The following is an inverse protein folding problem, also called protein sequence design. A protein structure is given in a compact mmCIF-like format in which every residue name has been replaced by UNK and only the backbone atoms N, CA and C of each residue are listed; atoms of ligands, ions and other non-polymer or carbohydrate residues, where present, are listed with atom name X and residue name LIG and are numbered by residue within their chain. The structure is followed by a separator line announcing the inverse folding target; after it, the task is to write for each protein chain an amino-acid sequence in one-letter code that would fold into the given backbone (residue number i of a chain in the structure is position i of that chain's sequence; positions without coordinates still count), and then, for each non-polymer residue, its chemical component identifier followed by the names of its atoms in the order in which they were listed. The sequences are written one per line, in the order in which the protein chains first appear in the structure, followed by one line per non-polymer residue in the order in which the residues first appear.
data_IF_255789345131
#
_entry.id   IF_255789345131
#
_cell.length_a   1.000
_cell.length_b   1.000
_cell.length_c   1.000
_cell.angle_alpha   90.00
_cell.angle_beta   90.00
_cell.angle_gamma   90.00
#
_symmetry.space_group_name_H-M   'P 1'
#
loop_
_entity.id
_entity.type
_entity.pdbx_description
1 polymer ?
#
# COMPACT_ATOMS: atom_id res chain seq x y z
N UNK A 1 -63.26 -32.52 -5.04
CA UNK A 1 -62.13 -32.80 -4.33
C UNK A 1 -60.91 -32.99 -5.05
N UNK A 2 -60.44 -31.68 -6.07
CA UNK A 2 -59.29 -31.89 -7.19
C UNK A 2 -58.60 -30.22 -7.25
N UNK A 3 -58.44 -29.59 -6.17
CA UNK A 3 -58.31 -28.61 -6.05
C UNK A 3 -57.34 -27.78 -5.22
N UNK A 4 -56.78 -28.35 -4.55
CA UNK A 4 -55.73 -27.95 -4.04
C UNK A 4 -54.69 -28.51 -4.02
N UNK A 5 -53.93 -29.12 -5.06
CA UNK A 5 -52.65 -30.03 -4.97
C UNK A 5 -51.52 -29.29 -6.10
N UNK A 6 -52.14 -27.96 -6.52
CA UNK A 6 -51.43 -27.73 -7.44
C UNK A 6 -50.39 -26.17 -6.86
N UNK A 7 -50.75 -25.50 -5.95
CA UNK A 7 -49.85 -24.59 -5.51
C UNK A 7 -48.38 -24.68 -4.65
N UNK A 8 -48.38 -26.29 -4.25
CA UNK A 8 -47.48 -25.79 -3.35
C UNK A 8 -45.86 -26.57 -4.11
N UNK A 9 -45.47 -26.63 -5.88
CA UNK A 9 -44.64 -26.70 -6.28
C UNK A 9 -43.92 -26.02 -6.77
N UNK A 10 -44.75 -24.52 -6.78
CA UNK A 10 -43.99 -23.42 -7.79
C UNK A 10 -43.57 -22.42 -6.18
N UNK A 11 -43.09 -22.83 -5.35
CA UNK A 11 -42.34 -22.38 -4.33
C UNK A 11 -41.71 -22.69 -4.05
N UNK A 12 -41.05 -23.44 -4.46
CA UNK A 12 -39.68 -24.45 -4.21
C UNK A 12 -38.38 -23.81 -5.13
N UNK A 13 -38.40 -23.00 -6.40
CA UNK A 13 -37.79 -22.55 -7.03
C UNK A 13 -37.06 -21.17 -7.28
N UNK A 14 -37.36 -20.44 -6.01
CA UNK A 14 -36.30 -18.97 -6.17
C UNK A 14 -35.73 -18.81 -4.96
N UNK A 15 -35.25 -19.56 -4.52
CA UNK A 15 -33.91 -19.58 -3.80
C UNK A 15 -32.66 -20.20 -4.20
N UNK A 16 -32.01 -20.41 -5.39
CA UNK A 16 -31.31 -20.28 -6.20
C UNK A 16 -29.98 -19.11 -5.76
N UNK A 17 -29.92 -18.43 -4.82
CA UNK A 17 -29.29 -17.20 -4.19
C UNK A 17 -27.92 -17.81 -5.32
N UNK A 18 -27.67 -17.22 -6.38
CA UNK A 18 -26.07 -16.57 -7.53
C UNK A 18 -25.28 -16.20 -6.18
N UNK A 19 -24.53 -16.82 -5.37
CA UNK A 19 -23.85 -16.60 -4.66
C UNK A 19 -22.57 -15.99 -5.42
N UNK A 20 -22.61 -15.10 -6.26
CA UNK A 20 -21.54 -15.26 -7.27
C UNK A 20 -20.55 -14.75 -6.21
N UNK A 21 -19.79 -15.08 -5.82
CA UNK A 21 -18.14 -14.80 -5.27
C UNK A 21 -17.70 -14.37 -6.17
N UNK A 22 -17.48 -12.94 -5.88
CA UNK A 22 -16.59 -11.91 -6.51
C UNK A 22 -15.52 -12.28 -6.74
N UNK A 23 -14.94 -12.51 -8.07
CA UNK A 23 -13.90 -13.06 -8.48
C UNK A 23 -12.96 -11.66 -8.47
N UNK A 24 -12.07 -11.60 -7.97
CA UNK A 24 -11.37 -10.23 -7.88
C UNK A 24 -10.10 -10.74 -8.50
N UNK A 25 -10.60 -10.72 -10.11
CA UNK A 25 -9.39 -10.65 -11.07
C UNK A 25 -8.27 -9.64 -11.18
N UNK A 26 -8.36 -9.25 -10.40
CA UNK A 26 -7.03 -7.99 -10.21
C UNK A 26 -6.58 -7.77 -9.25
N UNK A 27 -5.12 -7.31 -9.47
CA UNK A 27 -4.49 -7.27 -8.08
C UNK A 27 -3.84 -5.63 -8.39
N UNK A 28 -3.72 -5.16 -6.93
CA UNK A 28 -3.21 -3.54 -6.76
C UNK A 28 -1.94 -3.73 -6.43
N UNK A 29 -0.90 -3.30 -6.99
CA UNK A 29 0.54 -3.10 -6.21
C UNK A 29 0.85 -1.89 -6.29
N UNK A 30 0.46 -0.89 -4.80
CA UNK A 30 1.58 0.41 -4.29
C UNK A 30 2.86 0.10 -4.10
N UNK A 31 3.55 0.76 -4.61
CA UNK A 31 4.99 0.63 -4.45
C UNK A 31 5.56 2.52 -4.50
N UNK A 32 5.81 2.30 -2.91
CA UNK A 32 6.25 4.07 -2.60
C UNK A 32 7.72 4.21 -2.29
N UNK A 33 8.47 5.02 -2.93
CA UNK A 33 9.60 4.99 -2.81
C UNK A 33 10.14 6.57 -2.27
N UNK A 34 10.27 6.39 -1.00
CA UNK A 34 10.41 7.84 -0.36
C UNK A 34 11.27 8.64 -0.79
N UNK A 35 10.94 10.26 -0.81
CA UNK A 35 11.47 11.28 -1.47
C UNK A 35 12.29 11.24 -2.90
N UNK A 36 11.38 9.88 -3.66
CA UNK A 36 11.80 9.90 -5.09
C UNK A 36 11.39 11.25 -5.96
N UNK A 37 12.14 11.94 -6.32
CA UNK A 37 11.85 12.83 -7.64
C UNK A 37 11.51 12.59 -8.82
N UNK A 38 10.63 13.44 -9.70
CA UNK A 38 9.79 13.30 -10.72
C UNK A 38 10.92 13.45 -11.79
N UNK A 39 11.95 13.72 -11.50
CA UNK A 39 13.02 14.19 -12.45
C UNK A 39 14.14 12.93 -12.23
N UNK A 40 14.28 12.18 -11.64
CA UNK A 40 15.07 11.11 -11.24
C UNK A 40 15.04 10.08 -12.23
N UNK A 41 14.30 9.90 -12.79
CA UNK A 41 14.41 8.60 -14.63
C UNK A 41 14.77 9.35 -15.64
N UNK A 42 14.90 10.41 -15.14
CA UNK A 42 16.21 11.47 -16.41
C UNK A 42 17.26 11.65 -15.97
N UNK A 43 17.74 11.58 -14.79
CA UNK A 43 18.82 11.46 -14.32
C UNK A 43 19.82 10.43 -14.03
N UNK A 44 19.14 9.08 -13.59
CA UNK A 44 19.43 8.11 -13.41
C UNK A 44 19.75 6.84 -14.58
N UNK A 45 19.92 5.82 -14.57
CA UNK A 45 20.12 4.44 -15.72
C UNK A 45 19.03 3.73 -15.10
N UNK A 46 17.46 4.01 -15.20
CA UNK A 46 16.52 3.44 -14.84
C UNK A 46 15.56 2.64 -15.59
N UNK A 47 15.88 1.93 -16.58
CA UNK A 47 15.46 0.89 -17.54
C UNK A 47 14.37 0.00 -17.65
N UNK A 48 14.15 -0.29 -16.37
CA UNK A 48 12.25 -0.71 -15.66
C UNK A 48 11.46 0.57 -15.44
N UNK A 49 11.77 1.11 -15.15
CA UNK A 49 10.59 2.65 -15.01
C UNK A 49 10.34 3.11 -16.00
N UNK A 50 11.60 3.27 -17.19
CA UNK A 50 11.30 3.59 -18.76
C UNK A 50 10.33 3.06 -19.00
N UNK A 51 10.69 1.22 -19.37
CA UNK A 51 9.95 0.77 -20.15
C UNK A 51 8.33 0.24 -19.02
N UNK A 52 8.07 0.63 -17.98
CA UNK A 52 6.87 0.89 -17.22
C UNK A 52 6.12 2.49 -17.80
N UNK A 53 7.14 3.36 -18.11
CA UNK A 53 6.50 4.44 -18.81
C UNK A 53 6.16 4.23 -20.06
N UNK A 54 6.74 3.00 -20.64
CA UNK A 54 6.24 3.25 -22.06
C UNK A 54 4.55 2.26 -22.12
N UNK A 55 4.51 1.43 -21.35
CA UNK A 55 2.80 0.81 -21.57
C UNK A 55 2.19 0.99 -20.51
N UNK A 56 2.38 2.54 -19.54
CA UNK A 56 2.00 2.90 -18.68
C UNK A 56 1.41 4.72 -18.99
N UNK A 57 1.51 5.25 -17.58
CA UNK A 57 1.34 6.86 -17.70
C UNK A 57 2.58 6.87 -16.17
N UNK A 58 3.35 8.33 -17.15
CA UNK A 58 4.57 8.74 -16.38
C UNK A 58 3.45 10.08 -15.63
N UNK A 59 3.59 10.79 -14.49
CA UNK A 59 3.35 11.81 -14.13
C UNK A 59 3.90 12.76 -13.06
N UNK A 60 4.08 13.72 -12.97
CA UNK A 60 4.87 14.46 -11.68
C UNK A 60 3.53 14.28 -10.70
N UNK A 61 4.14 13.73 -9.13
CA UNK A 61 3.05 13.95 -8.26
C UNK A 61 3.30 15.13 -6.85
N UNK A 62 2.15 15.69 -6.65
CA UNK A 62 3.21 16.83 -5.67
C UNK A 62 2.50 16.30 -4.46
N UNK A 63 2.97 16.07 -3.19
CA UNK A 63 2.80 15.37 -2.27
C UNK A 63 1.91 16.20 -1.36
N UNK A 64 1.49 15.83 -0.14
CA UNK A 64 0.52 16.95 0.94
C UNK A 64 1.72 17.44 1.60
N UNK A 65 1.03 18.51 2.06
CA UNK A 65 1.59 19.83 2.80
C UNK A 65 1.56 19.10 4.59
N UNK A 66 2.50 19.29 6.03
CA UNK A 66 3.90 19.17 5.37
C UNK A 66 4.30 17.96 4.59
N UNK A 67 5.40 18.44 3.66
CA UNK A 67 5.75 17.01 2.73
C UNK A 67 6.69 16.49 3.32
N UNK A 68 6.54 15.68 4.38
CA UNK A 68 7.38 14.80 5.31
C UNK A 68 6.53 13.79 5.50
N UNK A 69 7.53 12.35 5.50
CA UNK A 69 7.07 11.17 5.74
C UNK A 69 5.81 10.47 6.12
N UNK A 70 5.66 10.49 6.95
CA UNK A 70 3.99 10.25 7.83
C UNK A 70 3.02 10.89 7.38
N UNK A 71 2.78 12.07 7.20
CA UNK A 71 1.57 12.99 6.84
C UNK A 71 1.50 12.61 5.51
N UNK A 72 1.89 12.70 4.62
CA UNK A 72 2.42 11.83 3.12
C UNK A 72 1.89 11.21 3.09
N UNK A 73 2.47 9.97 3.39
CA UNK A 73 2.40 8.48 3.07
C UNK A 73 1.03 8.08 3.81
N UNK A 74 0.15 8.96 5.28
CA UNK A 74 -0.44 8.31 4.79
C UNK A 74 -2.00 9.27 4.81
N UNK A 75 -1.55 10.18 4.14
CA UNK A 75 -2.70 11.26 3.41
C UNK A 75 -2.99 9.91 2.15
N UNK A 76 -1.82 9.28 1.47
CA UNK A 76 -1.95 8.60 0.50
C UNK A 76 -2.87 7.26 0.81
N UNK A 77 -3.09 6.83 1.71
CA UNK A 77 -3.79 5.51 2.21
C UNK A 77 -4.83 5.78 2.73
N UNK A 78 -5.34 7.11 3.05
CA UNK A 78 -6.51 7.81 3.36
C UNK A 78 -7.61 8.41 2.60
N UNK A 79 -6.90 9.26 1.40
CA UNK A 79 -6.81 9.99 0.60
C UNK A 79 -7.63 11.40 1.38
N UNK A 80 -7.16 11.82 2.24
CA UNK A 80 -7.26 12.60 3.20
C UNK A 80 -6.42 13.71 3.55
N UNK A 81 -6.12 14.89 3.81
CA UNK A 81 -5.52 15.84 4.10
C UNK A 81 -4.66 15.68 5.32
N UNK A 82 -3.48 16.12 5.70
CA UNK A 82 -3.06 16.07 7.32
C UNK A 82 -4.08 16.41 8.07
N UNK A 83 -4.66 17.58 8.38
CA UNK A 83 -5.51 18.32 8.91
C UNK A 83 -6.59 17.42 9.08
N UNK A 84 -7.36 16.55 8.59
CA UNK A 84 -8.16 15.71 8.60
C UNK A 84 -7.96 14.08 9.19
N UNK A 85 -6.86 13.80 8.87
CA UNK A 85 -6.86 12.77 9.42
C UNK A 85 -5.62 12.67 10.65
N UNK A 86 -5.44 13.72 11.26
CA UNK A 86 -4.67 14.13 12.28
C UNK A 86 -2.93 13.95 12.50
N UNK A 87 -2.37 13.09 11.44
CA UNK A 87 -0.66 13.41 11.16
C UNK A 87 -0.12 14.23 10.99
N UNK A 88 0.19 15.45 11.49
CA UNK A 88 0.60 16.68 10.89
C UNK A 88 1.55 16.82 10.80
N UNK A 89 2.53 16.30 11.27
CA UNK A 89 4.00 16.34 11.12
C UNK A 89 4.86 14.74 11.65
N UNK A 90 5.72 14.46 11.03
CA UNK A 90 6.82 13.76 12.10
C UNK A 90 6.62 13.56 13.48
N UNK A 91 6.61 14.96 14.05
CA UNK A 91 6.73 15.07 15.66
C UNK A 91 5.76 16.12 15.78
N UNK A 92 4.89 15.89 16.78
CA UNK A 92 4.02 17.27 16.91
C UNK A 92 3.52 16.96 18.20
N UNK A 93 3.07 17.99 19.09
CA UNK A 93 1.67 17.78 20.33
C UNK A 93 0.83 17.95 19.87
N UNK A 94 -0.09 16.91 20.19
CA UNK A 94 -1.69 16.65 20.03
C UNK A 94 -2.50 17.04 21.20
N UNK A 95 -2.99 18.17 21.05
CA UNK A 95 -3.50 18.60 22.22
C UNK A 95 -4.96 18.14 22.48
N UNK A 96 -5.55 17.06 21.63
CA UNK A 96 -7.13 16.73 22.07
C UNK A 96 -6.31 15.41 22.99
N UNK A 97 -5.27 14.67 22.48
CA UNK A 97 -4.80 13.68 22.98
C UNK A 97 -3.79 14.16 24.24
N UNK A 98 -3.55 15.06 24.86
CA UNK A 98 -2.51 16.00 25.51
C UNK A 98 -1.18 15.16 25.57
N UNK A 99 -0.85 14.65 24.56
CA UNK A 99 0.77 13.92 23.92
C UNK A 99 1.18 13.95 22.88
N UNK A 100 2.33 13.67 22.63
CA UNK A 100 3.49 14.33 21.92
C UNK A 100 3.44 12.78 21.07
N UNK A 101 3.41 13.23 19.81
CA UNK A 101 3.52 12.38 18.53
C UNK A 101 5.16 12.40 18.14
N UNK A 102 5.65 10.73 18.06
CA UNK A 102 6.42 10.45 17.31
C UNK A 102 6.29 9.70 16.04
N UNK A 103 7.61 9.99 15.50
CA UNK A 103 7.21 8.54 13.96
C UNK A 103 7.26 7.31 14.52
N UNK A 104 6.07 6.55 14.03
CA UNK A 104 5.58 5.23 14.51
C UNK A 104 5.27 5.21 15.97
N UNK A 105 4.58 6.06 16.03
CA UNK A 105 3.73 5.96 17.94
C UNK A 105 2.63 4.78 17.70
N UNK A 106 2.39 3.96 18.14
CA UNK A 106 1.91 2.58 18.71
C UNK A 106 0.65 3.49 18.36
N UNK A 107 -0.06 4.52 19.07
CA UNK A 107 -1.10 4.88 20.02
C UNK A 107 -2.49 5.31 18.45
N UNK A 108 -3.42 4.75 18.61
CA UNK A 108 -4.13 4.27 17.56
C UNK A 108 -4.86 6.13 17.02
N UNK A 109 -4.82 6.54 18.32
CA UNK A 109 -5.51 8.16 18.69
C UNK A 109 -4.82 8.94 17.88
N UNK A 110 -4.03 9.02 17.20
CA UNK A 110 -3.32 9.41 16.24
C UNK A 110 -3.19 9.41 14.85
N UNK A 111 -4.16 8.27 14.91
CA UNK A 111 -4.44 8.06 13.34
C UNK A 111 -5.92 8.45 12.91
N UNK A 112 -6.09 9.51 12.41
CA UNK A 112 -7.28 9.74 12.02
C UNK A 112 -8.00 8.88 10.39
N UNK A 113 -9.34 8.89 10.17
CA UNK A 113 -9.83 8.50 9.15
C UNK A 113 -9.33 6.83 8.95
N UNK A 114 -9.94 6.65 7.79
CA UNK A 114 -9.98 5.39 7.29
C UNK A 114 -9.29 4.90 5.97
N UNK A 115 -7.91 4.14 6.53
CA UNK A 115 -7.21 3.87 5.57
C UNK A 115 -7.68 2.44 4.48
N UNK A 116 -7.03 2.23 3.06
CA UNK A 116 -7.55 1.71 1.93
C UNK A 116 -7.44 0.36 2.28
N UNK A 117 -6.33 0.41 3.34
CA UNK A 117 -6.41 -1.36 3.36
C UNK A 117 -7.52 -1.73 4.66
N UNK A 118 -8.12 -0.82 5.67
CA UNK A 118 -9.46 -1.15 6.38
C UNK A 118 -10.27 -1.22 4.98
N UNK A 119 -10.34 -0.40 4.26
CA UNK A 119 -12.10 -0.28 3.47
C UNK A 119 -11.99 -1.70 2.43
N UNK A 120 -10.32 -1.97 2.03
CA UNK A 120 -10.24 -2.96 1.45
C UNK A 120 -11.32 -4.71 2.33
N UNK A 121 -10.77 -5.07 3.47
CA UNK A 121 -10.60 -5.75 4.32
C UNK A 121 -11.83 -5.71 4.55
N UNK A 122 -12.84 -4.65 4.60
CA UNK A 122 -14.32 -4.45 4.88
C UNK A 122 -15.45 -4.78 4.31
N UNK A 123 -14.63 -4.72 2.76
CA UNK A 123 -15.27 -5.31 1.43
C UNK A 123 -14.76 -6.72 0.68
N UNK A 124 -14.20 -7.49 1.70
CA UNK A 124 -13.61 -9.14 1.83
C UNK A 124 -12.78 -8.92 0.62
N UNK A 125 -11.69 -7.94 0.39
CA UNK A 125 -10.93 -8.16 -0.34
C UNK A 125 -9.18 -7.99 0.81
N UNK A 126 -8.50 -9.08 0.65
CA UNK A 126 -7.63 -9.17 1.77
C UNK A 126 -6.49 -8.49 1.01
N UNK A 127 -5.68 -7.25 2.33
CA UNK A 127 -4.47 -6.28 2.03
C UNK A 127 -3.73 -6.66 2.67
N UNK A 128 -3.05 -6.50 2.29
CA UNK A 128 -1.09 -6.98 2.49
C UNK A 128 0.12 -5.49 2.86
N UNK A 129 0.53 -5.08 3.62
CA UNK A 129 0.91 -4.04 4.25
C UNK A 129 2.86 -4.44 4.44
N UNK A 130 3.71 -4.09 3.23
CA UNK A 130 5.15 -4.18 3.73
C UNK A 130 5.43 -2.67 3.91
N UNK A 131 5.56 -2.25 5.09
CA UNK A 131 5.96 -1.04 5.94
C UNK A 131 5.52 0.11 5.83
N UNK A 132 4.44 0.15 5.57
CA UNK A 132 3.24 1.42 5.26
C UNK A 132 2.87 2.13 6.27
N UNK A 133 3.44 3.52 6.36
CA UNK A 133 3.11 4.33 7.11
C UNK A 133 1.43 3.99 7.92
N UNK A 134 1.08 3.62 8.98
CA UNK A 134 0.13 3.18 10.17
C UNK A 134 -0.29 1.65 9.84
N UNK A 135 0.04 1.06 9.07
CA UNK A 135 -0.56 -0.52 9.04
C UNK A 135 -0.13 -1.54 10.20
N UNK A 136 0.60 -1.32 10.80
CA UNK A 136 1.70 -2.22 12.00
C UNK A 136 0.60 -1.33 13.34
N UNK A 137 -0.24 -1.38 12.68
CA UNK A 137 -1.29 -0.28 14.29
C UNK A 137 -3.03 -1.06 13.57
N UNK A 138 -3.86 -1.01 14.72
CA UNK A 138 -5.13 -1.58 14.48
C UNK A 138 -5.94 -0.25 14.37
N UNK A 139 -5.65 0.27 13.51
CA UNK A 139 -6.61 1.36 13.04
C UNK A 139 -7.74 1.10 12.65
N UNK A 140 -8.78 1.84 14.03
CA UNK A 140 -10.36 1.42 13.85
C UNK A 140 -10.75 -0.01 14.21
N UNK A 141 -9.56 -0.80 14.91
CA UNK A 141 -9.60 -2.04 15.16
C UNK A 141 -9.22 -3.30 13.99
N UNK A 142 -8.57 -2.63 13.21
CA UNK A 142 -8.44 -3.11 11.89
C UNK A 142 -6.66 -2.94 11.66
N UNK A 143 -6.26 -4.18 10.64
CA UNK A 143 -5.31 -3.91 10.10
C UNK A 143 -5.01 -4.71 8.80
N UNK A 144 -4.03 -4.51 7.96
CA UNK A 144 -4.15 -5.20 6.92
C UNK A 144 -4.00 -7.10 7.13
N UNK A 145 -4.66 -8.12 6.72
CA UNK A 145 -4.42 -9.24 6.71
C UNK A 145 -3.44 -9.82 6.65
N UNK A 146 -2.07 -9.13 5.71
CA UNK A 146 -0.75 -9.08 6.19
C UNK A 146 -0.55 -8.07 6.50
N UNK A 147 0.86 -7.95 7.67
CA UNK A 147 1.81 -6.91 7.59
C UNK A 147 3.13 -7.38 8.30
N UNK A 148 3.96 -6.22 7.77
CA UNK A 148 5.29 -6.45 8.59
C UNK A 148 5.88 -4.80 9.55
N UNK A 149 5.87 -4.82 10.27
CA UNK A 149 6.74 -3.95 10.72
C UNK A 149 7.88 -3.69 10.47
N UNK A 150 8.13 -2.50 10.25
CA UNK A 150 9.48 -1.30 9.48
C UNK A 150 10.82 -1.81 10.14
N UNK A 151 11.36 -2.37 9.60
CA UNK A 151 12.81 -2.85 9.85
C UNK A 151 14.28 -2.60 8.59
N UNK A 152 14.41 -1.63 8.55
CA UNK A 152 15.56 -0.72 7.43
C UNK A 152 16.37 -2.06 7.32
N UNK A 153 17.31 -3.34 7.91
CA UNK A 153 17.54 -4.25 7.76
C UNK A 153 17.37 -5.09 6.87
N UNK A 154 16.30 -5.28 6.38
CA UNK A 154 15.46 -6.15 5.59
C UNK A 154 15.89 -5.77 4.83
N UNK A 155 16.75 -6.19 3.22
CA UNK A 155 17.11 -5.86 2.60
C UNK A 155 15.92 -5.54 1.18
N UNK A 156 16.19 -5.52 0.20
CA UNK A 156 14.73 -4.63 -0.79
C UNK A 156 14.41 -5.47 -1.78
N UNK A 157 15.27 -6.59 -1.95
CA UNK A 157 15.12 -8.03 -2.61
C UNK A 157 14.24 -9.19 -1.85
N UNK A 158 14.70 -9.00 -0.67
CA UNK A 158 14.03 -9.78 0.24
C UNK A 158 12.59 -9.37 0.45
N UNK A 159 12.00 -7.89 0.64
CA UNK A 159 11.46 -7.02 0.57
C UNK A 159 10.53 -7.57 -0.83
N UNK A 160 10.84 -7.58 -1.98
CA UNK A 160 10.70 -7.79 -3.40
C UNK A 160 9.84 -9.07 -3.51
N UNK A 161 10.74 -10.26 -3.14
CA UNK A 161 10.76 -11.75 -2.31
C UNK A 161 9.45 -11.98 -2.03
N UNK A 162 9.04 -11.18 -0.92
CA UNK A 162 7.98 -11.50 0.25
C UNK A 162 6.89 -11.12 -0.84
N UNK A 163 6.59 -9.63 -1.28
CA UNK A 163 5.25 -9.50 -2.28
C UNK A 163 5.05 -10.50 -3.14
N UNK A 164 6.04 -10.85 -3.55
CA UNK A 164 6.10 -12.03 -4.49
C UNK A 164 5.29 -13.30 -3.99
N UNK A 165 6.18 -13.55 -2.46
CA UNK A 165 5.48 -14.83 -2.17
C UNK A 165 3.55 -14.75 -1.57
N UNK A 166 3.43 -13.16 -1.32
CA UNK A 166 1.82 -12.85 -1.09
C UNK A 166 0.94 -13.54 -2.12
N UNK A 167 1.73 -12.96 -3.60
CA UNK A 167 1.01 -12.58 -4.61
C UNK A 167 0.87 -13.98 -5.66
N UNK A 168 1.44 -15.28 -4.58
CA UNK A 168 1.13 -16.68 -4.89
C UNK A 168 0.63 -17.46 -3.96
N UNK A 169 0.02 -16.92 -2.76
CA UNK A 169 -0.66 -17.64 -1.97
C UNK A 169 -1.97 -17.91 -2.19
N UNK A 170 -2.62 -19.05 -1.82
CA UNK A 170 -3.74 -19.50 -2.27
C UNK A 170 -4.88 -18.46 -2.64
N UNK A 171 -5.58 -18.23 -2.99
CA UNK A 171 -6.62 -17.38 -4.02
C UNK A 171 -7.49 -16.81 -2.87
N UNK A 172 -7.92 -17.79 -1.48
CA UNK A 172 -8.78 -17.77 0.21
C UNK A 172 -8.31 -16.60 0.81
N UNK A 173 -6.27 -16.70 0.89
CA UNK A 173 -5.62 -15.57 1.60
C UNK A 173 -4.85 -15.30 1.12
N UNK A 174 -5.24 -14.61 -0.42
CA UNK A 174 -4.42 -14.17 -1.95
C UNK A 174 -4.36 -12.49 -1.52
N UNK A 175 -3.67 -11.62 -0.94
CA UNK A 175 -4.04 -10.34 -1.05
C UNK A 175 -4.25 -9.67 -2.22
N UNK A 176 -5.29 -8.83 -2.53
CA UNK A 176 -5.51 -8.35 -3.89
C UNK A 176 -4.55 -6.56 -3.72
N UNK A 177 -4.60 -6.62 -2.73
CA UNK A 177 -4.37 -5.01 -2.61
C UNK A 177 -2.73 -4.97 -1.96
N UNK A 178 -1.40 -4.79 -2.39
CA UNK A 178 -0.07 -4.33 -1.61
C UNK A 178 0.01 -3.12 -1.23
N UNK A 179 0.38 -2.74 -0.02
CA UNK A 179 0.88 -1.04 0.02
C UNK A 179 2.67 -1.96 0.48
N UNK A 180 3.40 -1.26 -0.71
CA UNK A 180 4.83 -1.23 -0.04
C UNK A 180 5.73 -0.32 -0.30
N UNK A 181 6.53 -0.03 0.65
CA UNK A 181 7.06 1.42 1.09
C UNK A 181 8.61 1.05 0.91
N UNK A 182 9.38 1.67 0.93
CA UNK A 182 10.86 1.69 0.56
C UNK A 182 11.29 3.00 1.33
N UNK A 183 12.60 3.35 2.38
CA UNK A 183 12.83 5.02 2.96
C UNK A 183 14.01 5.43 1.90
N UNK A 184 13.95 4.73 0.84
CA UNK A 184 14.94 5.43 0.02
C UNK A 184 14.28 5.64 -1.21
N UNK A 185 14.74 6.71 -1.97
CA UNK A 185 16.21 7.40 -1.68
C UNK A 185 16.49 8.67 -0.86
N UNK A 186 15.23 9.08 -0.01
CA UNK A 186 15.49 9.94 1.03
C UNK A 186 15.99 9.46 2.07
N UNK A 187 16.44 8.80 2.59
CA UNK A 187 17.31 8.41 3.70
C UNK A 187 19.12 8.56 2.86
N UNK A 188 19.10 8.05 1.87
CA UNK A 188 20.27 8.62 1.34
C UNK A 188 20.39 10.39 1.10
N UNK A 189 19.46 10.72 0.47
CA UNK A 189 19.22 11.82 0.04
C UNK A 189 19.64 13.30 1.36
N UNK A 190 19.42 12.46 2.62
CA UNK A 190 19.58 13.53 3.95
C UNK A 190 21.04 13.11 4.00
N UNK A 191 21.99 12.75 3.88
CA UNK A 191 23.47 12.02 3.93
C UNK A 191 24.27 13.04 2.79
N UNK A 192 23.70 12.76 1.50
CA UNK A 192 24.68 13.19 0.30
C UNK A 192 23.77 13.90 -0.22
N UNK A 193 22.72 14.56 -0.31
CA UNK A 193 21.90 15.39 -0.70
C UNK A 193 20.91 14.97 -1.86
N UNK A 194 19.86 15.19 -2.22
CA UNK A 194 19.14 15.00 -3.74
C UNK A 194 20.03 14.65 -4.79
N UNK A 195 21.05 15.97 -5.14
CA UNK A 195 21.73 15.79 -6.31
C UNK A 195 23.00 15.36 -6.27
N UNK A 196 23.24 14.31 -5.34
CA UNK A 196 24.37 13.57 -5.57
C UNK A 196 24.70 12.42 -6.17
N UNK A 197 25.23 11.68 -6.82
CA UNK A 197 25.81 10.45 -7.43
C UNK A 197 25.06 9.28 -6.79
N UNK A 198 25.75 9.47 -5.77
CA UNK A 198 25.13 7.95 -4.01
C UNK A 198 23.66 8.35 -4.22
N UNK A 199 22.92 9.74 -4.30
CA UNK A 199 21.22 9.33 -4.40
C UNK A 199 21.31 8.56 -5.82
N UNK A 200 21.56 9.25 -7.22
CA UNK A 200 21.12 8.52 -8.08
C UNK A 200 21.29 7.36 -8.26
N UNK A 201 22.13 6.74 -7.49
CA UNK A 201 23.12 5.38 -7.87
C UNK A 201 22.11 4.55 -6.92
N UNK A 202 21.49 4.75 -5.99
CA UNK A 202 20.56 4.49 -5.17
C UNK A 202 19.52 4.50 -6.20
N UNK A 203 18.84 5.68 -6.55
CA UNK A 203 17.63 5.32 -7.74
C UNK A 203 17.84 4.12 -8.52
N UNK A 204 18.71 4.05 -9.21
CA UNK A 204 19.63 2.59 -9.95
C UNK A 204 19.60 1.64 -9.36
N UNK A 205 19.50 1.43 -7.95
CA UNK A 205 19.38 0.21 -7.51
C UNK A 205 17.93 -0.22 -6.88
N UNK A 206 16.90 0.91 -6.99
CA UNK A 206 15.80 0.60 -6.54
C UNK A 206 15.09 0.23 -7.77
N UNK A 207 15.77 0.73 -9.31
CA UNK A 207 15.08 -0.11 -10.57
C UNK A 207 15.73 -1.13 -10.62
N UNK A 208 16.73 -1.40 -9.95
CA UNK A 208 17.00 -2.66 -10.14
C UNK A 208 15.93 -3.57 -9.41
N UNK A 209 15.64 -3.20 -8.11
CA UNK A 209 14.52 -4.02 -7.52
C UNK A 209 13.34 -4.22 -7.59
N UNK A 210 12.74 -3.14 -8.32
CA UNK A 210 11.50 -3.04 -9.56
C UNK A 210 11.79 -4.57 -10.81
N UNK A 211 13.08 -3.94 -11.43
CA UNK A 211 13.25 -5.44 -12.13
C UNK A 211 13.22 -6.82 -11.53
N UNK A 212 13.71 -6.97 -10.64
CA UNK A 212 13.69 -7.89 -9.68
C UNK A 212 12.48 -8.79 -9.28
N UNK A 213 11.39 -7.88 -8.88
CA UNK A 213 10.37 -8.39 -8.42
C UNK A 213 9.07 -8.44 -9.86
N UNK A 214 9.37 -7.72 -11.01
CA UNK A 214 8.29 -7.64 -12.13
C UNK A 214 8.98 -9.57 -13.03
N UNK A 215 10.08 -9.63 -12.61
CA UNK A 215 10.73 -10.78 -13.69
C UNK A 215 10.17 -12.27 -12.64
N UNK A 216 10.21 -11.84 -11.49
CA UNK A 216 9.22 -13.25 -10.56
C UNK A 216 7.67 -13.21 -11.04
N UNK A 217 7.67 -11.62 -11.07
CA UNK A 217 5.59 -12.05 -11.12
C UNK A 217 5.40 -12.67 -12.40
N UNK A 218 6.28 -12.58 -13.54
CA UNK A 218 6.02 -13.53 -14.56
C UNK A 218 6.73 -14.39 -14.95
N UNK A 219 7.08 -15.19 -13.95
CA UNK A 219 7.32 -16.57 -13.82
C UNK A 219 6.53 -17.34 -13.62
N UNK A 220 5.39 -16.70 -12.45
CA UNK A 220 4.15 -17.28 -11.66
C UNK A 220 3.04 -17.91 -12.03
#
# INVERSE_FOLDING_TARGET
VSLFIGCLVLAGILFSGCSSSKRHDRYVVVLSMDGFRSDYPDRAYTPTLDSLAKVGIRAAFRPSFPSVTFPNHYSMATGLHPDHHGLVNNFFYASDLDSIYRMADPTPGFYGGEPIWNTAEKQGVHAASFFWVGSEYPIQGRQPFIWKPFDKKVPYSDRADSVVAWLQLPEDIRPHLVMWYIEEPDAIGHICTPDSSATLEKVEELDRVLNHFRSEEHTS
#
